data_IF_287168797180
#
_entry.id   IF_287168797180
#
_cell.length_a   1.000
_cell.length_b   1.000
_cell.length_c   1.000
_cell.angle_alpha   90.00
_cell.angle_beta   90.00
_cell.angle_gamma   90.00
#
_symmetry.space_group_name_H-M   'P 1'
#
loop_
_entity.id
_entity.type
_entity.pdbx_description
1 polymer ?
#
# COMPACT_ATOMS: atom_id res chain seq x y z
N UNK A 1 26.04 12.77 -35.79
CA UNK A 1 26.20 13.59 -34.58
C UNK A 1 26.23 12.98 -33.53
N UNK A 2 27.31 13.58 -32.34
CA UNK A 2 28.26 13.10 -31.34
C UNK A 2 27.25 12.97 -30.29
N UNK A 3 27.85 11.38 -29.78
CA UNK A 3 26.90 11.26 -28.66
C UNK A 3 26.11 12.60 -27.41
N UNK A 4 26.92 13.09 -27.25
CA UNK A 4 26.91 14.45 -26.62
C UNK A 4 25.48 15.28 -27.14
N UNK A 5 25.53 15.49 -28.33
CA UNK A 5 24.46 16.25 -29.25
C UNK A 5 22.92 15.29 -29.06
N UNK A 6 23.78 14.41 -29.15
CA UNK A 6 21.64 13.36 -29.03
C UNK A 6 21.60 13.63 -27.56
N UNK A 7 22.42 13.26 -26.72
CA UNK A 7 22.30 14.09 -25.14
C UNK A 7 21.36 15.11 -24.84
N UNK A 8 21.93 16.06 -25.14
CA UNK A 8 21.69 17.54 -25.28
C UNK A 8 20.33 17.72 -26.11
N UNK A 9 19.56 17.29 -27.37
CA UNK A 9 18.43 16.87 -27.56
C UNK A 9 17.82 16.24 -27.65
N UNK A 10 17.87 15.01 -26.52
CA UNK A 10 17.41 14.69 -25.94
C UNK A 10 16.97 15.31 -24.47
N UNK A 11 17.56 15.98 -24.12
CA UNK A 11 17.20 17.06 -22.91
C UNK A 11 16.32 18.15 -23.05
N UNK A 12 16.44 18.79 -24.38
CA UNK A 12 15.85 19.59 -24.83
C UNK A 12 14.41 19.74 -25.21
N UNK A 13 14.00 18.23 -25.90
CA UNK A 13 13.22 17.80 -26.54
C UNK A 13 12.09 16.86 -24.71
N UNK A 14 13.15 16.35 -24.08
CA UNK A 14 12.52 15.93 -22.57
C UNK A 14 11.87 17.49 -21.92
N UNK A 15 12.74 18.84 -21.82
CA UNK A 15 12.48 20.04 -21.47
C UNK A 15 11.20 20.57 -21.81
N UNK A 16 11.27 20.44 -23.40
CA UNK A 16 9.70 20.78 -24.03
C UNK A 16 8.78 20.16 -23.93
N UNK A 17 8.57 18.74 -23.11
CA UNK A 17 7.52 17.94 -22.70
C UNK A 17 6.39 18.76 -22.09
N UNK A 18 5.30 19.77 -22.59
CA UNK A 18 4.26 20.29 -21.62
C UNK A 18 4.01 19.33 -20.75
N UNK A 19 4.05 18.56 -20.21
CA UNK A 19 3.29 17.51 -19.08
C UNK A 19 4.15 17.56 -17.83
N UNK A 20 5.48 18.14 -17.98
CA UNK A 20 6.10 18.35 -16.82
C UNK A 20 5.41 19.41 -15.62
N UNK A 21 5.17 20.75 -15.95
CA UNK A 21 4.44 21.59 -15.37
C UNK A 21 3.05 21.40 -15.04
N UNK A 22 2.04 20.36 -15.39
CA UNK A 22 0.82 19.92 -15.08
C UNK A 22 1.02 19.22 -13.82
N UNK A 23 -0.46 19.39 -12.77
CA UNK A 23 0.25 18.92 -11.31
C UNK A 23 -1.06 17.96 -11.66
N UNK A 24 -0.46 17.00 -12.30
CA UNK A 24 -1.40 15.78 -12.93
C UNK A 24 -2.28 14.93 -11.55
N UNK A 25 -1.18 15.39 -10.35
CA UNK A 25 -1.77 13.73 -9.31
C UNK A 25 -1.72 14.79 -8.06
N UNK A 26 -2.50 14.46 -6.68
CA UNK A 26 -2.55 15.18 -5.56
C UNK A 26 -2.40 13.89 -4.71
N UNK A 27 -1.57 13.78 -3.68
CA UNK A 27 -1.40 12.67 -2.78
C UNK A 27 -1.20 13.53 -1.13
N UNK A 28 -1.93 12.87 -0.59
CA UNK A 28 -1.77 13.02 0.61
C UNK A 28 -1.13 11.88 1.42
N UNK A 29 0.00 12.93 2.65
CA UNK A 29 0.75 11.93 3.33
C UNK A 29 -0.24 11.80 5.42
N UNK A 30 -1.02 10.17 5.57
CA UNK A 30 -1.30 10.76 7.12
C UNK A 30 -0.21 10.34 7.86
N UNK A 31 0.24 10.65 9.15
CA UNK A 31 0.88 10.21 10.00
C UNK A 31 -0.02 10.02 11.18
N UNK A 32 0.39 9.09 12.23
CA UNK A 32 -0.02 8.74 13.48
C UNK A 32 -1.50 8.76 13.61
N UNK A 33 -2.31 8.98 14.42
CA UNK A 33 -3.71 8.49 14.88
C UNK A 33 -4.39 8.79 14.04
N UNK A 34 -4.00 9.22 13.13
CA UNK A 34 -5.61 9.20 11.57
C UNK A 34 -5.21 8.21 10.77
N UNK A 35 -3.64 7.60 10.85
CA UNK A 35 -3.64 6.21 10.12
C UNK A 35 -4.81 5.19 10.56
N UNK A 36 -4.16 4.88 12.27
CA UNK A 36 -5.68 3.94 12.65
C UNK A 36 -6.94 4.19 12.86
N UNK A 37 -7.33 5.13 12.53
CA UNK A 37 -8.98 5.76 12.16
C UNK A 37 -9.52 5.37 11.03
N UNK A 38 -8.32 5.61 9.25
CA UNK A 38 -8.41 5.34 8.39
C UNK A 38 -8.56 3.92 7.73
N UNK A 39 -6.88 3.00 8.24
CA UNK A 39 -7.22 2.21 7.88
C UNK A 39 -8.37 0.87 8.00
N UNK A 40 -9.13 1.23 9.19
CA UNK A 40 -10.42 -0.06 9.21
C UNK A 40 -11.26 0.48 8.36
N UNK A 41 -11.64 1.61 8.22
CA UNK A 41 -12.92 1.74 7.05
C UNK A 41 -12.33 1.77 5.95
N UNK A 42 -11.00 1.71 5.16
CA UNK A 42 -10.57 1.36 3.89
C UNK A 42 -10.67 0.18 3.90
N UNK A 43 -10.00 -0.86 4.86
CA UNK A 43 -9.98 -1.74 4.38
C UNK A 43 -11.44 -2.87 4.12
N UNK A 44 -12.34 -1.77 4.97
CA UNK A 44 -13.69 -2.46 4.89
C UNK A 44 -14.27 -2.66 3.24
N UNK A 45 -13.99 -1.74 1.84
CA UNK A 45 -14.18 -1.91 0.81
C UNK A 45 -13.44 -3.26 0.63
N UNK A 46 -12.68 -3.65 0.80
CA UNK A 46 -12.07 -4.62 0.26
C UNK A 46 -11.84 -5.97 1.31
N UNK A 47 -13.29 -6.10 2.41
CA UNK A 47 -13.20 -6.75 2.90
C UNK A 47 -12.62 -7.90 4.02
N UNK A 48 -11.55 -6.82 4.14
CA UNK A 48 -10.68 -7.20 5.03
C UNK A 48 -9.63 -8.21 4.20
N UNK A 49 -9.87 -8.31 3.00
CA UNK A 49 -8.85 -9.38 2.26
C UNK A 49 -8.15 -7.88 1.30
N UNK A 50 -6.76 -9.11 1.04
CA UNK A 50 -5.70 -8.57 -0.03
C UNK A 50 -4.86 -9.66 -0.49
N UNK A 51 -4.59 -9.47 -1.47
CA UNK A 51 -3.41 -10.63 -2.29
C UNK A 51 -2.45 -10.21 -1.67
N UNK A 52 -1.00 -11.83 -1.50
CA UNK A 52 0.21 -11.93 -1.08
C UNK A 52 0.90 -10.80 -2.32
N UNK A 53 1.02 -10.74 -3.01
CA UNK A 53 1.48 -9.84 -4.05
C UNK A 53 1.49 -8.14 -3.71
N UNK A 54 0.55 -8.06 -3.13
CA UNK A 54 0.09 -6.62 -2.72
C UNK A 54 1.35 -6.03 -1.89
N UNK A 55 2.17 -7.08 -1.10
CA UNK A 55 3.27 -6.81 -0.13
C UNK A 55 4.40 -6.86 -0.63
N UNK A 56 4.91 -5.51 -0.90
CA UNK A 56 6.27 -5.36 -1.18
C UNK A 56 7.42 -6.17 -0.56
N UNK A 57 8.87 -6.78 -0.82
CA UNK A 57 9.64 -7.18 -0.26
C UNK A 57 10.56 -6.07 0.81
N UNK A 58 9.90 -4.72 0.94
CA UNK A 58 10.41 -3.92 2.23
C UNK A 58 9.21 -3.90 3.22
N UNK A 59 8.31 -5.11 3.30
CA UNK A 59 7.13 -5.17 4.29
C UNK A 59 6.38 -4.27 4.23
N UNK A 60 6.20 -3.48 3.16
CA UNK A 60 5.18 -1.99 2.65
C UNK A 60 3.92 -3.14 2.00
N UNK A 61 3.07 -2.06 2.14
CA UNK A 61 1.82 -2.85 1.11
C UNK A 61 0.65 -1.96 0.94
N UNK A 62 0.00 -2.30 -0.47
CA UNK A 62 -1.02 -1.18 -1.04
C UNK A 62 -2.36 -1.57 -1.51
N UNK A 63 -2.87 -0.83 -1.64
CA UNK A 63 -4.77 -1.24 -2.46
C UNK A 63 -4.56 0.03 -2.80
N UNK A 64 -6.04 -0.19 -4.24
CA UNK A 64 -6.81 0.98 -5.07
C UNK A 64 -7.84 0.43 -4.62
N UNK A 65 -8.96 2.16 -4.55
CA UNK A 65 -10.33 1.75 -4.12
C UNK A 65 -10.57 2.27 -5.64
N UNK A 66 -11.58 1.81 -6.36
CA UNK A 66 -12.06 2.13 -7.71
C UNK A 66 -13.31 3.48 -7.29
N UNK A 67 -14.26 3.38 -6.21
CA UNK A 67 -14.51 4.44 -6.36
C UNK A 67 -14.81 4.82 -4.70
N UNK A 68 -14.67 6.23 -4.30
CA UNK A 68 -14.45 7.12 -3.14
C UNK A 68 -15.86 6.59 -3.07
N UNK A 69 -17.30 6.54 -3.14
CA UNK A 69 -18.61 6.33 -2.34
C UNK A 69 -18.43 5.04 -1.48
N UNK A 70 -17.73 4.15 -1.96
CA UNK A 70 -17.70 2.33 -1.37
C UNK A 70 -17.10 2.68 0.59
N UNK A 71 -16.53 4.31 0.72
CA UNK A 71 -15.99 4.48 2.00
C UNK A 71 -17.26 5.47 2.31
N UNK A 72 -18.14 5.41 1.95
CA UNK A 72 -19.94 5.98 3.08
C UNK A 72 -19.61 7.41 2.67
N UNK A 73 -18.67 7.96 1.62
CA UNK A 73 -18.70 9.61 1.77
C UNK A 73 -20.11 9.74 0.50
N UNK A 74 -21.31 10.92 1.04
CA UNK A 74 -22.20 10.93 0.21
C UNK A 74 -21.76 11.82 -1.43
N UNK A 75 -22.00 11.22 -2.10
CA UNK A 75 -21.91 11.14 -3.00
C UNK A 75 -22.19 13.28 -3.43
N UNK A 76 -21.60 13.99 -3.99
CA UNK A 76 -21.39 14.96 -4.62
C UNK A 76 -20.88 15.16 -6.38
N UNK A 77 -21.97 15.47 -6.91
CA UNK A 77 -22.11 15.79 -8.55
C UNK A 77 -21.35 16.80 -8.87
N UNK A 78 -21.08 17.85 -8.27
CA UNK A 78 -19.74 18.96 -8.29
C UNK A 78 -18.84 18.29 -8.43
N UNK A 79 -18.29 16.93 -7.58
CA UNK A 79 -16.95 16.24 -7.21
C UNK A 79 -16.87 15.41 -8.33
N UNK A 80 -17.80 14.39 -8.62
CA UNK A 80 -18.07 13.05 -9.34
C UNK A 80 -16.93 11.98 -8.69
N UNK A 81 -16.93 11.24 -9.28
CA UNK A 81 -16.41 9.89 -9.02
C UNK A 81 -15.03 9.48 -9.34
N UNK A 82 -14.08 9.65 -7.89
CA UNK A 82 -12.88 9.66 -8.12
C UNK A 82 -12.20 7.88 -7.45
N UNK A 83 -11.52 7.38 -8.02
CA UNK A 83 -10.62 6.23 -7.17
C UNK A 83 -9.66 7.06 -6.74
N UNK A 84 -8.66 6.18 -5.66
CA UNK A 84 -7.53 6.87 -5.19
C UNK A 84 -6.94 5.60 -4.84
N UNK A 85 -5.59 5.72 -4.73
CA UNK A 85 -4.79 4.34 -4.54
C UNK A 85 -4.23 4.68 -2.67
N UNK A 86 -4.17 3.54 -1.85
CA UNK A 86 -3.64 3.56 -0.48
C UNK A 86 -2.29 2.74 -0.98
N UNK A 87 -1.11 3.57 0.20
CA UNK A 87 0.12 3.16 0.51
C UNK A 87 -0.07 3.06 1.75
N UNK A 88 0.79 2.01 2.34
CA UNK A 88 0.62 1.91 3.90
C UNK A 88 2.53 1.32 3.94
N UNK A 89 3.20 2.30 4.64
CA UNK A 89 4.74 1.75 4.99
C UNK A 89 4.62 1.40 6.69
N UNK A 90 5.05 0.58 6.80
CA UNK A 90 5.04 0.24 8.12
C UNK A 90 6.71 -0.23 8.34
N UNK A 91 6.71 0.56 9.53
CA UNK A 91 8.17 0.36 10.30
C UNK A 91 8.24 0.25 11.37
N UNK A 92 9.81 -0.13 11.45
CA UNK A 92 9.60 -0.29 13.51
C UNK A 92 10.33 1.01 13.72
N UNK A 93 9.90 1.14 14.96
CA UNK A 93 10.91 2.43 15.69
C UNK A 93 12.57 2.46 15.46
N UNK A 94 13.32 3.40 14.51
CA UNK A 94 14.30 3.63 14.45
C UNK A 94 14.97 3.86 13.12
N UNK A 95 13.85 4.01 11.84
CA UNK A 95 14.13 5.23 10.90
C UNK A 95 14.32 5.93 10.93
N UNK A 96 14.15 7.06 11.70
CA UNK A 96 14.92 8.34 11.75
C UNK A 96 16.32 8.09 11.79
N UNK A 97 17.12 7.04 11.89
CA UNK A 97 18.59 7.35 11.94
C UNK A 97 18.74 7.42 9.92
N UNK A 98 18.24 7.16 9.21
CA UNK A 98 18.35 7.24 7.98
C UNK A 98 17.84 8.45 7.47
N UNK A 99 17.09 9.19 7.57
CA UNK A 99 16.13 10.29 7.65
C UNK A 99 16.81 11.97 8.30
N UNK A 100 17.72 11.57 9.18
CA UNK A 100 18.22 12.41 10.42
C UNK A 100 19.45 13.43 9.44
N UNK A 101 19.12 14.68 9.90
CA UNK A 101 20.52 15.67 9.21
C UNK A 101 21.77 15.30 9.78
N UNK A 102 21.83 15.19 11.08
CA UNK A 102 23.30 15.38 11.19
C UNK A 102 23.29 13.55 11.68
N UNK A 103 24.85 13.07 11.47
CA UNK A 103 25.21 11.83 11.59
C UNK A 103 24.54 10.90 10.82
N UNK A 104 23.90 11.10 9.57
CA UNK A 104 22.98 9.96 9.07
C UNK A 104 23.39 8.86 9.23
N UNK A 105 23.09 7.76 9.25
CA UNK A 105 23.40 6.15 9.49
C UNK A 105 22.44 5.42 8.31
N UNK A 106 22.92 4.09 8.30
CA UNK A 106 22.03 3.29 7.62
C UNK A 106 21.35 2.61 8.88
N UNK A 107 20.12 2.20 8.34
CA UNK A 107 18.73 0.86 9.19
C UNK A 107 19.61 -0.15 8.96
N UNK A 108 19.98 -1.09 9.70
CA UNK A 108 20.42 -2.30 9.48
C UNK A 108 19.72 -3.03 9.41
N UNK A 109 19.88 -4.52 8.56
CA UNK A 109 18.91 -5.27 8.04
C UNK A 109 18.10 -6.23 9.16
N UNK A 110 18.61 -6.63 10.46
CA UNK A 110 17.57 -7.34 11.21
C UNK A 110 16.43 -6.00 11.60
N UNK A 111 16.89 -5.07 11.50
CA UNK A 111 15.58 -3.47 11.91
C UNK A 111 14.47 -3.69 10.16
N UNK A 112 15.19 -4.24 9.62
CA UNK A 112 14.03 -3.73 8.24
C UNK A 112 12.82 -4.78 8.62
N UNK A 113 11.32 -4.47 8.29
CA UNK A 113 10.49 -5.12 7.93
C UNK A 113 10.50 -6.03 6.98
N UNK A 114 10.12 -7.35 7.26
CA UNK A 114 10.31 -8.20 5.54
C UNK A 114 9.01 -8.43 5.51
N UNK A 115 8.90 -9.20 4.38
CA UNK A 115 7.13 -9.66 3.50
C UNK A 115 6.44 -10.34 4.67
N UNK A 116 7.34 -11.23 4.61
CA UNK A 116 6.49 -12.37 5.84
C UNK A 116 5.76 -11.54 7.34
N UNK A 117 6.68 -11.03 8.01
CA UNK A 117 6.79 -9.46 8.88
C UNK A 117 5.38 -9.02 8.86
N UNK A 118 5.42 -8.73 7.90
CA UNK A 118 4.37 -7.15 6.81
C UNK A 118 2.82 -7.96 6.93
N UNK A 119 2.96 -9.31 6.29
CA UNK A 119 2.01 -10.25 6.77
C UNK A 119 1.19 -10.56 7.70
N UNK A 120 2.35 -11.17 8.81
CA UNK A 120 1.65 -11.23 9.75
C UNK A 120 1.14 -10.06 10.78
N UNK A 121 1.64 -9.11 10.63
CA UNK A 121 1.04 -7.71 11.17
C UNK A 121 -0.18 -7.62 10.68
N UNK A 122 -0.62 -7.58 9.56
CA UNK A 122 -1.59 -7.19 8.98
C UNK A 122 -2.64 -8.23 9.28
N UNK A 123 -2.22 -9.62 9.52
CA UNK A 123 -3.60 -10.87 9.74
C UNK A 123 -3.80 -10.51 11.28
N UNK A 124 -2.70 -9.92 12.26
CA UNK A 124 -2.89 -9.95 13.92
C UNK A 124 -3.85 -8.21 13.48
N UNK A 125 -3.56 -7.28 13.01
CA UNK A 125 -4.61 -6.52 13.01
C UNK A 125 -5.79 -6.51 12.46
N UNK A 126 -5.93 -6.97 11.16
CA UNK A 126 -7.48 -7.13 10.83
C UNK A 126 -8.29 -8.29 11.93
N UNK A 127 -7.76 -9.14 12.40
CA UNK A 127 -8.37 -10.11 13.83
C UNK A 127 -8.44 -8.99 14.56
N UNK A 128 -7.90 -8.03 15.68
CA UNK A 128 -7.88 -6.90 16.37
C UNK A 128 -9.05 -6.31 15.88
N UNK A 129 -9.01 -5.74 14.41
CA UNK A 129 -10.66 -5.33 14.11
C UNK A 129 -11.88 -6.02 14.13
N UNK A 130 -11.86 -7.06 13.79
CA UNK A 130 -12.97 -8.10 13.93
C UNK A 130 -13.56 -8.10 15.11
N UNK A 131 -12.71 -8.95 15.81
CA UNK A 131 -13.18 -8.66 17.58
C UNK A 131 -13.31 -7.83 18.12
N UNK A 132 -12.96 -6.80 18.14
CA UNK A 132 -13.47 -5.47 18.52
C UNK A 132 -15.08 -5.05 18.05
N UNK A 133 -15.43 -5.55 16.65
CA UNK A 133 -16.83 -5.39 16.37
C UNK A 133 -17.91 -6.10 16.85
N UNK A 134 -17.43 -7.51 17.38
CA UNK A 134 -17.92 -8.56 17.64
C UNK A 134 -18.52 -8.53 19.22
N UNK A 135 -17.16 -7.52 19.76
CA UNK A 135 -17.27 -7.64 21.07
C UNK A 135 -16.91 -9.04 22.10
N UNK A 136 -16.28 -9.58 20.89
CA UNK A 136 -15.45 -11.11 21.63
C UNK A 136 -14.21 -10.52 22.23
N UNK A 137 -13.64 -10.54 23.45
CA UNK A 137 -12.50 -10.32 24.47
C UNK A 137 -12.09 -11.30 25.27
N UNK A 138 -12.72 -12.36 25.28
CA UNK A 138 -12.53 -13.23 26.17
C UNK A 138 -12.45 -14.75 25.42
N UNK A 139 -11.75 -14.43 24.63
CA UNK A 139 -11.26 -16.34 24.78
C UNK A 139 -10.16 -16.08 23.47
N UNK A 140 -9.19 -16.57 23.74
CA UNK A 140 -7.90 -17.26 22.48
C UNK A 140 -9.10 -18.45 21.67
N UNK A 141 -10.00 -17.84 20.91
CA UNK A 141 -10.25 -18.94 20.26
C UNK A 141 -9.22 -18.90 18.48
N UNK A 142 -8.97 -20.22 18.49
CA UNK A 142 -7.84 -20.71 17.41
C UNK A 142 -8.51 -20.82 16.15
N UNK A 143 -10.07 -20.67 16.20
CA UNK A 143 -10.72 -20.64 14.87
C UNK A 143 -11.43 -19.59 14.78
N UNK A 144 -10.96 -18.19 14.97
CA UNK A 144 -11.23 -17.04 13.91
C UNK A 144 -10.82 -17.26 12.30
N UNK A 145 -11.36 -16.87 11.64
CA UNK A 145 -11.00 -17.30 10.10
C UNK A 145 -9.82 -16.07 9.80
N UNK A 146 -8.95 -16.46 9.77
CA UNK A 146 -7.47 -16.09 9.62
C UNK A 146 -7.50 -15.63 8.00
N UNK A 147 -7.41 -14.22 8.22
CA UNK A 147 -8.04 -13.57 6.46
C UNK A 147 -7.07 -14.43 5.52
N UNK A 148 -7.54 -14.59 4.31
CA UNK A 148 -7.29 -15.63 3.50
C UNK A 148 -6.65 -15.19 2.72
N UNK A 149 -5.37 -15.18 1.92
CA UNK A 149 -4.78 -14.44 0.91
C UNK A 149 -5.29 -15.13 -0.64
N UNK A 150 -5.48 -14.31 -1.33
CA UNK A 150 -6.48 -14.97 -2.79
C UNK A 150 -4.76 -15.19 -2.98
N UNK A 151 -4.26 -16.08 -3.50
CA UNK A 151 -3.69 -16.32 -4.26
C UNK A 151 -4.19 -16.54 -5.92
N UNK A 152 -3.33 -15.91 -6.84
CA UNK A 152 -4.18 -15.85 -8.35
C UNK A 152 -3.98 -17.20 -8.56
N UNK A 153 -4.57 -18.30 -8.98
CA UNK A 153 -4.92 -19.50 -9.65
C UNK A 153 -4.03 -19.31 -11.11
N UNK A 154 -2.82 -19.77 -11.16
CA UNK A 154 -1.72 -20.31 -12.14
C UNK A 154 -2.39 -21.07 -12.72
N UNK A 155 -3.62 -20.80 -13.78
CA UNK A 155 -3.91 -21.54 -14.71
C UNK A 155 -2.89 -21.76 -15.81
N UNK A 156 -1.78 -22.30 -15.56
CA UNK A 156 -1.08 -22.75 -16.43
C UNK A 156 -1.25 -23.92 -17.79
N UNK A 157 -2.25 -23.27 -18.58
CA UNK A 157 -2.71 -24.24 -19.77
C UNK A 157 -1.45 -24.96 -20.33
N UNK A 158 -1.14 -25.88 -19.43
CA UNK A 158 0.07 -27.31 -20.10
C UNK A 158 -0.48 -27.30 -21.28
N UNK A 159 -0.29 -27.22 -22.03
CA UNK A 159 -0.66 -28.05 -23.60
C UNK A 159 -0.15 -29.49 -23.61
N UNK A 160 -1.16 -30.84 -22.94
CA UNK A 160 -1.05 -31.86 -23.26
C UNK A 160 0.31 -32.08 -24.34
N UNK A 161 1.20 -32.87 -23.75
CA UNK A 161 2.13 -33.77 -25.20
C UNK A 161 1.11 -34.72 -26.09
N UNK A 162 1.06 -34.37 -27.33
CA UNK A 162 0.80 -35.41 -28.38
C UNK A 162 1.99 -35.28 -29.16
#
# INVERSE_FOLDING_TARGET
MGKAEQLAEIREKKAANPMRELKIQKSVKLLDDKIDRCIPVHLKVKEYELYRENFSNSGNFGFGIQEHIDLGIKYDPSIGIYGMDFYVVLDRAGRRVAKRRRSRGRVGHSHRVEKEEAVKWFQQKVCEFIAHRHGLYDHWDINLPHPHFKERGFFSRGKPNV
#
